data_IF_256289828713
#
_entry.id   IF_256289828713
#
_cell.length_a   1.000
_cell.length_b   1.000
_cell.length_c   1.000
_cell.angle_alpha   90.00
_cell.angle_beta   90.00
_cell.angle_gamma   90.00
#
_symmetry.space_group_name_H-M   'P 1'
#
loop_
_entity.id
_entity.type
_entity.pdbx_description
1 polymer ?
#
# COMPACT_ATOMS: atom_id res chain seq x y z
N UNK A 1 17.78 46.11 -7.41
CA UNK A 1 16.92 44.88 -7.15
C UNK A 1 15.71 45.09 -7.91
N UNK A 2 15.20 43.63 -8.43
CA UNK A 2 14.22 43.75 -9.29
C UNK A 2 14.15 42.50 -8.74
N UNK A 3 12.85 42.37 -8.26
CA UNK A 3 11.80 41.67 -7.58
C UNK A 3 10.55 41.22 -8.83
N UNK A 4 11.07 39.84 -9.46
CA UNK A 4 10.53 39.59 -10.65
C UNK A 4 9.80 38.44 -9.99
N UNK A 5 8.71 37.88 -9.21
CA UNK A 5 7.94 36.94 -8.62
C UNK A 5 7.57 36.42 -10.25
N UNK A 6 6.99 35.09 -10.15
CA UNK A 6 6.67 34.26 -10.28
C UNK A 6 5.86 32.75 -9.85
N UNK A 7 5.02 32.71 -10.27
CA UNK A 7 4.02 31.46 -9.52
C UNK A 7 4.95 30.25 -9.63
N UNK A 8 4.32 29.19 -8.81
CA UNK A 8 5.16 27.80 -9.28
C UNK A 8 3.98 27.33 -9.27
N UNK A 9 3.13 27.47 -10.16
CA UNK A 9 2.12 26.59 -11.08
C UNK A 9 1.53 27.57 -12.35
N UNK A 10 1.60 27.45 -13.54
CA UNK A 10 1.67 28.31 -14.90
C UNK A 10 0.19 28.36 -15.29
N UNK A 11 -1.04 27.77 -14.18
CA UNK A 11 -2.14 28.16 -14.13
C UNK A 11 -2.48 29.34 -12.92
N UNK A 12 -1.73 29.62 -12.10
CA UNK A 12 -1.70 30.73 -10.88
C UNK A 12 -1.46 31.98 -11.64
N UNK A 13 -2.45 32.69 -11.77
CA UNK A 13 -2.80 34.10 -12.06
C UNK A 13 -2.31 35.25 -10.98
N UNK A 14 -1.42 35.66 -10.63
CA UNK A 14 -1.14 36.30 -9.16
C UNK A 14 -1.47 38.18 -9.60
N UNK A 15 -2.78 38.43 -9.50
CA UNK A 15 -3.13 39.31 -9.66
C UNK A 15 -2.93 40.47 -8.28
N UNK A 16 -2.06 41.63 -8.49
CA UNK A 16 -1.30 42.60 -8.31
C UNK A 16 -2.49 43.59 -7.68
N UNK A 17 -3.28 43.67 -8.09
CA UNK A 17 -4.53 44.58 -7.92
C UNK A 17 -5.73 44.11 -6.80
N UNK A 18 -5.29 44.77 -5.68
CA UNK A 18 -6.71 44.80 -4.32
C UNK A 18 -7.69 44.95 -5.39
N UNK A 19 -8.74 44.19 -5.70
CA UNK A 19 -10.40 44.29 -5.81
C UNK A 19 -11.45 43.67 -4.71
N UNK A 20 -12.16 44.44 -4.47
CA UNK A 20 -12.79 43.59 -2.99
C UNK A 20 -13.61 42.74 -3.10
N UNK A 21 -13.46 41.54 -4.05
CA UNK A 21 -13.78 40.39 -4.02
C UNK A 21 -12.64 39.72 -3.58
N UNK A 22 -11.42 39.65 -3.68
CA UNK A 22 -10.44 39.25 -3.97
C UNK A 22 -9.67 38.48 -2.28
N UNK A 23 -9.59 37.51 -2.16
CA UNK A 23 -8.78 37.50 -0.61
C UNK A 23 -7.43 37.09 -0.96
N UNK A 24 -6.36 37.05 -0.03
CA UNK A 24 -4.98 37.39 -0.59
C UNK A 24 -4.46 35.75 0.25
N UNK A 25 -3.74 35.44 -0.59
CA UNK A 25 -3.25 33.77 0.31
C UNK A 25 -1.90 34.46 1.20
N UNK A 26 -1.38 33.86 1.89
CA UNK A 26 -0.06 34.13 2.80
C UNK A 26 0.12 33.07 3.83
N UNK A 27 1.23 32.64 3.62
CA UNK A 27 1.83 31.34 4.86
C UNK A 27 2.40 31.84 5.78
N UNK A 28 1.46 31.29 7.22
CA UNK A 28 2.58 31.71 8.28
C UNK A 28 3.96 30.33 8.74
N UNK A 29 4.60 31.22 8.92
CA UNK A 29 5.69 29.98 9.36
C UNK A 29 5.79 30.02 10.81
N UNK A 30 5.43 30.47 11.97
CA UNK A 30 4.99 29.78 13.12
C UNK A 30 4.33 28.39 13.14
N UNK A 31 2.95 28.64 12.19
CA UNK A 31 2.15 27.61 12.45
C UNK A 31 2.31 26.48 11.20
N UNK A 32 3.12 26.78 10.36
CA UNK A 32 3.63 26.48 8.56
C UNK A 32 2.43 25.88 7.73
N UNK A 33 1.40 26.76 8.08
CA UNK A 33 0.23 26.76 7.15
C UNK A 33 0.05 27.96 6.03
N UNK A 34 -1.16 27.52 4.99
CA UNK A 34 -1.70 28.50 3.97
C UNK A 34 -3.18 29.27 4.79
N UNK A 35 -3.08 30.61 4.80
CA UNK A 35 -4.42 31.06 5.43
C UNK A 35 -4.41 32.56 4.37
N UNK A 36 -5.93 32.83 4.03
CA UNK A 36 -6.53 33.70 2.88
C UNK A 36 -7.42 34.43 4.02
N UNK A 37 -7.11 35.86 3.80
CA UNK A 37 -7.49 37.08 4.43
C UNK A 37 -7.41 38.10 3.39
N UNK A 38 -8.10 39.06 4.29
CA UNK A 38 -8.40 40.52 2.91
C UNK A 38 -6.65 40.96 2.96
N UNK A 39 -6.63 42.05 1.51
CA UNK A 39 -5.56 42.25 1.27
C UNK A 39 -5.39 44.22 1.78
N UNK A 40 -6.02 44.03 3.13
CA UNK A 40 -5.90 45.43 3.72
C UNK A 40 -4.90 45.61 4.51
N UNK A 41 -3.86 44.47 5.11
CA UNK A 41 -2.43 44.61 5.61
C UNK A 41 -1.43 44.18 4.39
N UNK A 42 -0.72 44.69 4.88
CA UNK A 42 0.69 44.53 3.83
C UNK A 42 1.61 43.45 4.26
N UNK A 43 1.27 42.33 3.93
CA UNK A 43 1.68 40.52 4.71
C UNK A 43 2.78 40.55 3.57
N UNK A 44 3.69 39.90 3.83
CA UNK A 44 4.77 39.24 2.57
C UNK A 44 4.79 38.34 2.06
N UNK A 45 4.50 38.25 0.80
CA UNK A 45 4.20 37.40 -0.23
C UNK A 45 5.31 36.36 0.02
N UNK A 46 5.63 35.20 -0.33
CA UNK A 46 6.29 34.18 -0.39
C UNK A 46 7.51 33.99 -1.81
N UNK A 47 8.71 34.86 -1.64
CA UNK A 47 9.26 34.93 -2.76
C UNK A 47 10.36 33.78 -2.39
N UNK A 48 10.37 33.22 -3.15
CA UNK A 48 11.76 32.12 -3.44
C UNK A 48 13.12 32.64 -4.09
N UNK A 49 13.78 32.83 -3.15
CA UNK A 49 15.35 33.77 -2.95
C UNK A 49 16.33 32.65 -4.29
N UNK A 50 16.11 33.16 -5.46
CA UNK A 50 17.30 32.31 -6.14
C UNK A 50 18.68 32.33 -5.62
N UNK A 51 18.60 30.65 -5.25
CA UNK A 51 20.26 30.82 -4.43
C UNK A 51 20.88 30.24 -5.50
N UNK A 52 21.81 31.15 -6.24
CA UNK A 52 23.19 31.10 -6.24
C UNK A 52 23.63 29.42 -7.42
N UNK A 53 24.16 30.10 -8.51
CA UNK A 53 24.66 29.07 -9.85
C UNK A 53 24.83 27.49 -8.90
N UNK A 54 23.83 26.41 -9.30
CA UNK A 54 24.06 25.16 -8.79
C UNK A 54 25.18 24.55 -10.13
N UNK A 55 26.50 24.24 -9.27
CA UNK A 55 27.30 23.96 -10.35
C UNK A 55 27.06 22.33 -10.48
N UNK A 56 27.47 21.96 -11.73
CA UNK A 56 26.98 20.02 -12.31
C UNK A 56 27.04 19.21 -11.44
N UNK A 57 28.33 19.38 -10.65
CA UNK A 57 28.94 18.61 -9.62
C UNK A 57 27.93 18.59 -8.62
N UNK A 58 27.09 19.50 -7.84
CA UNK A 58 26.54 19.55 -6.67
C UNK A 58 24.57 18.98 -7.42
N UNK A 59 24.43 19.31 -8.72
CA UNK A 59 23.53 18.26 -9.20
C UNK A 59 23.45 17.30 -9.24
N UNK A 60 24.92 16.58 -9.87
CA UNK A 60 24.90 15.18 -9.90
C UNK A 60 24.96 14.43 -8.03
N UNK A 61 25.54 14.78 -7.45
CA UNK A 61 25.65 14.15 -5.94
C UNK A 61 24.11 14.42 -5.41
N UNK A 62 23.24 15.36 -5.47
CA UNK A 62 22.07 15.07 -5.37
C UNK A 62 21.40 14.46 -5.87
N UNK A 63 21.44 13.77 -7.34
CA UNK A 63 20.88 12.79 -8.27
C UNK A 63 21.02 11.28 -7.45
N UNK A 64 22.19 11.26 -7.88
CA UNK A 64 22.87 9.61 -7.09
C UNK A 64 22.38 9.68 -5.30
N UNK A 65 22.54 10.12 -4.46
CA UNK A 65 21.97 10.23 -3.13
C UNK A 65 20.67 10.41 -3.24
N UNK A 66 19.60 11.05 -3.72
CA UNK A 66 18.34 10.52 -4.02
C UNK A 66 18.04 9.02 -4.30
N UNK A 67 18.64 8.94 -6.02
CA UNK A 67 19.22 7.20 -6.30
C UNK A 67 19.07 6.32 -5.21
N UNK A 68 20.44 6.36 -4.64
CA UNK A 68 20.56 5.87 -3.67
C UNK A 68 19.70 6.12 -2.28
N UNK A 69 18.72 7.12 -1.64
CA UNK A 69 17.92 6.86 -0.76
C UNK A 69 16.75 6.61 -1.36
N UNK A 70 16.14 5.91 -2.51
CA UNK A 70 15.25 5.96 -3.13
C UNK A 70 15.28 4.00 -3.46
N UNK A 71 16.12 3.89 -3.66
CA UNK A 71 16.40 2.79 -4.40
C UNK A 71 16.37 1.42 -3.14
N UNK A 72 15.19 1.11 -2.95
CA UNK A 72 14.22 -0.01 -2.36
C UNK A 72 14.62 -1.00 -2.44
N UNK A 73 15.41 -2.29 -1.69
CA UNK A 73 15.61 -3.81 -2.23
C UNK A 73 13.98 -4.39 -2.03
N UNK A 74 13.87 -4.48 -3.80
CA UNK A 74 12.57 -5.25 -3.66
C UNK A 74 12.14 -6.27 -3.35
N UNK A 75 13.44 -7.31 -3.08
CA UNK A 75 12.76 -8.39 -2.19
C UNK A 75 12.74 -8.07 -0.19
N UNK A 76 13.08 -7.31 -0.06
CA UNK A 76 12.42 -7.11 1.25
C UNK A 76 10.87 -6.08 1.27
N UNK A 77 10.33 -6.02 0.13
CA UNK A 77 9.51 -4.72 0.24
C UNK A 77 8.03 -6.08 0.77
N UNK A 78 6.91 -4.92 1.34
CA UNK A 78 5.84 -5.78 1.73
C UNK A 78 5.00 -6.22 0.91
N UNK A 79 5.00 -5.22 -0.45
CA UNK A 79 4.48 -6.07 -1.83
C UNK A 79 5.39 -7.56 -2.27
N UNK A 80 6.34 -7.50 -2.29
CA UNK A 80 7.07 -8.95 -2.30
C UNK A 80 7.05 -9.86 -1.68
N UNK A 81 7.01 -9.77 -0.36
CA UNK A 81 6.46 -10.31 1.10
C UNK A 81 4.87 -11.00 1.19
N UNK A 82 3.81 -10.06 0.67
CA UNK A 82 2.53 -10.24 0.47
C UNK A 82 2.58 -11.37 -1.20
N UNK A 83 3.46 -11.29 -1.63
CA UNK A 83 3.34 -12.49 -3.29
C UNK A 83 3.32 -13.77 -2.60
N UNK A 84 4.15 -13.75 -1.25
CA UNK A 84 4.84 -15.19 -0.65
C UNK A 84 3.96 -15.18 0.37
N UNK A 85 3.28 -14.65 1.05
CA UNK A 85 2.35 -14.76 2.12
C UNK A 85 1.40 -14.73 2.22
N UNK A 86 0.12 -15.62 1.96
CA UNK A 86 -1.26 -14.96 1.97
C UNK A 86 -1.81 -14.58 3.30
N UNK A 87 -2.12 -13.22 3.02
CA UNK A 87 -2.15 -12.32 4.40
C UNK A 87 -3.21 -13.02 5.57
N UNK A 88 -2.83 -13.23 6.79
CA UNK A 88 -3.81 -13.84 8.04
C UNK A 88 -5.20 -13.60 7.79
N UNK A 89 -6.17 -13.86 6.96
CA UNK A 89 -7.24 -13.11 7.09
C UNK A 89 -8.09 -13.30 8.91
N UNK A 90 -7.71 -12.13 9.41
CA UNK A 90 -8.47 -12.30 11.13
C UNK A 90 -10.07 -12.51 10.93
N UNK A 91 -11.00 -11.66 9.77
CA UNK A 91 -12.37 -11.97 9.61
C UNK A 91 -12.70 -13.52 9.57
N UNK A 92 -13.32 -13.40 11.06
CA UNK A 92 -13.91 -14.63 11.53
C UNK A 92 -14.75 -15.38 10.32
N UNK A 93 -15.48 -14.43 9.50
CA UNK A 93 -15.91 -15.06 8.56
C UNK A 93 -15.77 -15.88 7.49
N UNK A 94 -14.35 -15.55 7.09
CA UNK A 94 -13.33 -16.51 6.39
C UNK A 94 -12.18 -17.52 6.82
N UNK A 95 -12.45 -17.49 8.08
CA UNK A 95 -11.85 -18.82 9.16
C UNK A 95 -12.82 -19.78 9.10
N UNK A 96 -14.11 -19.82 9.15
CA UNK A 96 -15.63 -20.26 9.35
C UNK A 96 -16.10 -21.02 7.96
N UNK A 97 -15.56 -20.20 6.80
CA UNK A 97 -15.92 -20.97 5.86
C UNK A 97 -15.05 -22.29 5.38
N UNK A 98 -13.47 -21.81 5.59
CA UNK A 98 -12.16 -22.68 4.82
C UNK A 98 -13.04 -23.82 6.02
N UNK A 99 -13.15 -23.65 7.58
CA UNK A 99 -13.60 -24.78 8.07
C UNK A 99 -14.96 -25.92 8.41
N UNK A 100 -15.65 -24.96 7.02
CA UNK A 100 -17.00 -25.91 6.61
C UNK A 100 -16.57 -26.65 5.52
N UNK A 101 -15.66 -25.88 4.92
CA UNK A 101 -15.43 -26.54 3.43
C UNK A 101 -14.55 -27.61 3.87
N UNK A 102 -13.44 -28.00 4.99
CA UNK A 102 -12.84 -28.67 4.58
C UNK A 102 -13.48 -29.73 5.43
N UNK A 103 -14.27 -29.72 6.26
CA UNK A 103 -14.79 -30.50 7.32
C UNK A 103 -15.98 -31.26 6.32
N UNK A 104 -16.80 -30.70 4.89
CA UNK A 104 -17.48 -31.11 4.12
C UNK A 104 -16.97 -32.55 3.70
N UNK A 105 -15.63 -32.06 3.15
CA UNK A 105 -15.17 -32.52 1.51
C UNK A 105 -14.01 -33.99 2.69
N UNK A 106 -14.10 -33.69 4.18
CA UNK A 106 -13.08 -34.59 4.91
C UNK A 106 -14.17 -35.97 5.15
N UNK A 107 -15.55 -35.43 5.47
CA UNK A 107 -16.76 -36.74 5.78
C UNK A 107 -17.00 -37.33 4.75
N UNK A 108 -17.20 -36.55 3.59
CA UNK A 108 -17.27 -37.09 2.14
C UNK A 108 -16.28 -38.49 2.01
N UNK A 109 -15.09 -38.10 2.03
CA UNK A 109 -13.88 -38.89 1.95
C UNK A 109 -13.86 -39.92 2.65
N UNK A 110 -14.46 -39.96 4.06
CA UNK A 110 -14.04 -40.43 5.20
C UNK A 110 -15.51 -42.02 4.84
N UNK A 111 -16.65 -41.24 4.33
CA UNK A 111 -17.71 -42.39 4.17
C UNK A 111 -17.16 -43.64 3.15
N UNK A 112 -16.60 -42.84 2.20
CA UNK A 112 -16.24 -43.63 1.07
C UNK A 112 -14.97 -44.81 1.19
N UNK A 113 -14.01 -44.20 2.09
CA UNK A 113 -12.92 -45.31 2.55
C UNK A 113 -13.32 -45.76 3.32
N UNK A 114 -14.09 -45.56 4.43
CA UNK A 114 -14.84 -46.49 5.09
C UNK A 114 -15.57 -47.86 4.85
N UNK A 115 -16.36 -47.21 3.76
CA UNK A 115 -17.24 -48.01 2.88
C UNK A 115 -16.99 -49.91 2.09
N UNK A 116 -15.20 -49.08 1.91
CA UNK A 116 -14.40 -50.13 1.16
C UNK A 116 -13.60 -50.72 1.91
N UNK A 117 -12.96 -50.41 3.33
CA UNK A 117 -12.38 -50.46 4.32
C UNK A 117 -13.12 -51.76 4.83
N UNK A 118 -14.44 -52.07 4.91
CA UNK A 118 -15.22 -52.63 5.49
C UNK A 118 -15.39 -53.79 4.64
N UNK A 119 -15.71 -54.03 3.57
CA UNK A 119 -15.57 -54.71 2.38
C UNK A 119 -14.25 -55.28 2.10
N UNK A 120 -13.25 -54.69 1.70
CA UNK A 120 -11.73 -55.28 2.08
C UNK A 120 -11.73 -56.25 3.40
N UNK A 121 -12.00 -55.90 4.16
CA UNK A 121 -11.85 -56.59 5.94
C UNK A 121 -13.09 -58.04 5.73
N UNK A 122 -14.34 -57.73 4.93
CA UNK A 122 -14.73 -58.91 4.98
C UNK A 122 -14.78 -59.66 4.05
N UNK A 123 -13.91 -59.43 2.93
CA UNK A 123 -12.96 -59.90 1.94
C UNK A 123 -12.23 -60.72 2.32
N UNK A 124 -11.22 -60.33 3.32
CA UNK A 124 -10.28 -61.07 3.92
C UNK A 124 -10.29 -62.17 5.07
N UNK A 125 -11.65 -61.35 5.92
CA UNK A 125 -12.29 -62.51 6.74
C UNK A 125 -13.14 -63.99 6.31
N UNK A 126 -13.23 -63.34 5.30
CA UNK A 126 -13.91 -64.66 4.23
C UNK A 126 -13.07 -65.57 3.45
N UNK A 127 -11.80 -65.15 2.98
CA UNK A 127 -11.26 -65.93 2.34
C UNK A 127 -9.98 -66.50 3.66
N UNK A 128 -9.74 -66.06 5.34
CA UNK A 128 -9.55 -67.00 6.25
C UNK A 128 -10.23 -68.02 6.63
N UNK A 129 -11.66 -67.95 6.91
CA UNK A 129 -12.48 -69.00 6.64
C UNK A 129 -12.71 -70.05 6.20
N UNK A 130 -12.63 -69.64 4.38
CA UNK A 130 -11.91 -71.32 3.47
C UNK A 130 -11.13 -71.58 3.30
N UNK A 131 -9.95 -71.17 4.10
CA UNK A 131 -8.53 -71.95 4.01
C UNK A 131 -8.14 -72.41 5.27
N UNK A 132 -9.63 -72.29 6.47
CA UNK A 132 -9.55 -73.34 7.78
C UNK A 132 -10.30 -74.49 7.11
N UNK A 133 -11.35 -74.39 6.44
CA UNK A 133 -12.48 -75.88 6.26
C UNK A 133 -11.68 -76.59 4.95
N UNK A 134 -10.67 -76.30 4.22
CA UNK A 134 -10.36 -77.34 3.22
C UNK A 134 -9.03 -77.25 3.43
#
# INVERSE_FOLDING_TARGET
>A
MQQNCRSLDPTFNIVTAAEDDILCLYYNYTDKKFYADDCSTNRTFLCESMTTEITQEIIQEKIENIQKNLTVNKKETNQYIRTLTSAPDERQSAKNIGIVGVTVISVVFGVIMLSDCINVVKGIQNKCKRSEDS
#
